data_IF_844130374927
#
_entry.id   IF_844130374927
#
_cell.length_a   1.000
_cell.length_b   1.000
_cell.length_c   1.000
_cell.angle_alpha   90.00
_cell.angle_beta   90.00
_cell.angle_gamma   90.00
#
_symmetry.space_group_name_H-M   'P 1'
#
loop_
_entity.id
_entity.type
_entity.pdbx_description
1 polymer ?
#
# COMPACT_ATOMS: atom_id res chain seq x y z
N UNK A 1 -20.58 -3.46 -9.46
CA UNK A 1 -20.93 -1.50 -9.05
C UNK A 1 -19.69 -1.62 -8.05
N UNK A 2 -18.84 -0.81 -8.24
CA UNK A 2 -17.90 -0.29 -7.79
C UNK A 2 -17.84 -0.06 -6.56
N UNK A 3 -17.49 -0.61 -5.53
CA UNK A 3 -17.32 -0.04 -4.09
C UNK A 3 -16.34 0.92 -3.96
N UNK A 4 -16.76 2.09 -3.65
CA UNK A 4 -16.17 3.41 -3.62
C UNK A 4 -16.03 3.40 -2.38
N UNK A 5 -14.39 3.59 -1.65
CA UNK A 5 -14.00 4.50 -0.32
C UNK A 5 -13.64 5.99 -0.73
N UNK A 6 -14.62 6.75 -0.05
CA UNK A 6 -14.75 8.14 -0.03
C UNK A 6 -13.76 8.41 0.98
N UNK A 7 -12.94 9.62 0.79
CA UNK A 7 -12.34 9.89 1.99
C UNK A 7 -12.82 10.65 2.91
N UNK A 8 -14.09 10.92 3.14
CA UNK A 8 -15.01 11.38 4.05
C UNK A 8 -15.05 10.03 5.22
N UNK A 9 -15.33 9.06 4.10
CA UNK A 9 -15.69 7.98 5.06
C UNK A 9 -14.20 6.66 6.28
N UNK A 10 -13.38 7.39 5.22
CA UNK A 10 -11.93 6.22 5.76
C UNK A 10 -11.60 7.85 7.09
N UNK A 11 -11.78 9.33 6.81
CA UNK A 11 -11.63 9.56 8.27
C UNK A 11 -12.40 9.04 8.93
N UNK A 12 -13.66 8.96 8.77
CA UNK A 12 -14.93 8.32 9.70
C UNK A 12 -14.47 7.23 10.54
N UNK A 13 -14.04 5.67 9.81
CA UNK A 13 -13.42 4.84 10.20
C UNK A 13 -12.48 5.40 11.23
N UNK A 14 -10.95 6.04 10.67
CA UNK A 14 -10.39 6.61 11.85
C UNK A 14 -10.42 6.91 12.83
N UNK A 15 -11.70 7.69 12.87
CA UNK A 15 -12.35 8.26 14.08
C UNK A 15 -13.14 7.50 15.21
N UNK A 16 -13.39 6.21 14.31
CA UNK A 16 -13.86 4.90 14.92
C UNK A 16 -13.17 4.42 15.62
N UNK A 17 -12.11 3.97 15.15
CA UNK A 17 -10.93 3.24 15.64
C UNK A 17 -10.28 3.71 16.51
N UNK A 18 -10.17 5.11 16.53
CA UNK A 18 -9.40 6.03 18.25
C UNK A 18 -10.78 5.70 18.86
N UNK A 19 -12.11 6.29 18.76
CA UNK A 19 -13.15 6.38 19.69
C UNK A 19 -13.69 4.70 20.46
N UNK A 20 -13.21 3.30 19.78
CA UNK A 20 -13.12 2.36 19.93
C UNK A 20 -12.05 2.11 20.94
N UNK A 21 -11.15 2.51 21.66
CA UNK A 21 -10.05 2.04 22.40
C UNK A 21 -10.47 2.92 23.81
N UNK A 22 -10.86 1.72 24.33
CA UNK A 22 -10.91 1.94 25.99
C UNK A 22 -10.08 1.80 26.82
N UNK A 23 -9.85 2.52 27.46
CA UNK A 23 -8.34 2.13 28.57
C UNK A 23 -9.18 1.67 30.02
N UNK A 24 -8.34 0.92 30.85
CA UNK A 24 -8.97 0.77 31.68
C UNK A 24 -9.66 1.77 32.76
N UNK A 25 -9.02 2.51 32.39
CA UNK A 25 -9.37 4.18 33.79
C UNK A 25 -9.11 5.43 32.52
N UNK A 26 -10.63 5.84 32.90
CA UNK A 26 -10.70 7.42 32.15
C UNK A 26 -9.38 8.41 32.23
N UNK A 27 -8.79 8.53 32.97
CA UNK A 27 -7.93 9.92 33.44
C UNK A 27 -6.77 8.94 32.99
N UNK A 28 -6.31 8.15 32.31
CA UNK A 28 -4.89 7.87 31.73
C UNK A 28 -4.82 9.03 30.44
N UNK A 29 -3.22 9.46 30.89
CA UNK A 29 -2.60 10.25 29.84
C UNK A 29 -2.58 9.67 28.34
N UNK A 30 -2.74 10.20 27.12
CA UNK A 30 -3.45 9.60 25.79
C UNK A 30 -2.00 8.91 25.75
N UNK A 31 -0.60 9.29 25.77
CA UNK A 31 0.61 8.08 25.06
C UNK A 31 0.90 7.07 25.99
N UNK A 32 -0.32 6.91 27.01
CA UNK A 32 -0.06 5.88 27.59
C UNK A 32 -0.86 5.04 27.15
N UNK A 33 -1.93 5.20 26.99
CA UNK A 33 -3.50 4.41 26.48
C UNK A 33 -3.01 4.04 24.69
N UNK A 34 -2.15 4.72 24.21
CA UNK A 34 -1.51 4.61 22.93
C UNK A 34 -0.37 3.76 23.29
N UNK A 35 0.83 3.89 23.78
CA UNK A 35 1.34 2.77 24.34
C UNK A 35 0.82 0.91 24.96
N UNK A 36 0.02 1.35 25.55
CA UNK A 36 -0.61 0.28 26.11
C UNK A 36 -1.62 -0.78 24.46
N UNK A 37 -2.21 0.50 23.59
CA UNK A 37 -3.04 -0.42 22.66
C UNK A 37 -1.86 -1.01 21.72
N UNK A 38 -1.00 -0.02 21.20
CA UNK A 38 0.06 -0.06 20.00
C UNK A 38 1.28 -0.88 20.34
N UNK A 39 1.84 -0.82 21.06
CA UNK A 39 3.09 -1.58 21.20
C UNK A 39 3.81 -1.27 22.50
N UNK A 40 4.60 -2.14 23.62
CA UNK A 40 5.46 -1.96 24.35
C UNK A 40 6.36 -0.66 23.70
N UNK A 41 6.77 -0.23 22.49
CA UNK A 41 7.53 0.93 22.23
C UNK A 41 7.00 2.40 21.94
N UNK A 42 6.88 3.30 23.01
CA UNK A 42 6.26 4.56 22.92
C UNK A 42 6.68 5.09 21.57
N UNK A 43 7.21 4.59 20.70
CA UNK A 43 7.88 5.08 19.10
C UNK A 43 6.63 4.51 18.33
N UNK A 44 6.15 3.59 18.29
CA UNK A 44 4.59 3.73 17.90
C UNK A 44 3.94 4.58 17.93
N UNK A 45 3.67 5.13 18.78
CA UNK A 45 1.68 5.49 19.70
C UNK A 45 2.43 6.62 19.20
N UNK A 46 3.47 7.53 18.66
CA UNK A 46 3.79 8.80 18.35
C UNK A 46 3.84 8.61 16.81
N UNK A 47 4.44 7.41 16.12
CA UNK A 47 3.97 7.34 14.61
C UNK A 47 2.50 6.78 14.40
N UNK A 48 1.78 6.44 15.26
CA UNK A 48 0.10 6.47 14.63
C UNK A 48 -0.17 7.51 15.24
N UNK A 49 -0.63 8.79 15.72
CA UNK A 49 -0.62 9.71 15.99
C UNK A 49 -0.33 10.63 15.03
N UNK A 50 1.26 10.79 15.28
CA UNK A 50 1.92 11.77 13.63
C UNK A 50 0.76 11.71 12.25
N UNK A 51 0.59 9.97 11.95
CA UNK A 51 -0.32 9.59 11.12
C UNK A 51 -1.75 9.94 10.77
N UNK A 52 -2.28 9.83 12.26
CA UNK A 52 -3.67 10.22 12.17
C UNK A 52 -4.00 11.82 11.94
N UNK A 53 -2.81 12.38 12.54
CA UNK A 53 -2.72 13.93 12.57
C UNK A 53 -2.73 14.27 10.91
N UNK A 54 -1.72 13.62 9.90
CA UNK A 54 -1.30 14.05 8.74
C UNK A 54 -2.63 13.53 8.32
N UNK A 55 -3.61 12.89 8.44
CA UNK A 55 -4.66 12.22 7.47
C UNK A 55 -5.99 13.54 7.64
N UNK A 56 -5.94 13.62 9.49
CA UNK A 56 -6.97 14.65 9.20
C UNK A 56 -6.80 16.20 8.60
N UNK A 57 -5.46 16.39 8.78
CA UNK A 57 -4.71 17.34 7.96
C UNK A 57 -5.10 17.81 6.35
N UNK A 58 -4.60 16.60 5.72
CA UNK A 58 -4.83 16.48 4.55
C UNK A 58 -6.05 15.98 3.79
N UNK A 59 -6.93 15.56 4.81
CA UNK A 59 -8.37 15.65 4.41
C UNK A 59 -9.20 17.61 4.57
N UNK A 60 -9.10 17.93 5.56
CA UNK A 60 -9.17 19.33 5.91
C UNK A 60 -8.58 20.30 4.85
N UNK A 61 -7.19 20.24 4.43
CA UNK A 61 -6.94 20.61 3.19
C UNK A 61 -7.90 20.54 2.22
N UNK A 62 -8.09 18.95 1.28
CA UNK A 62 -9.14 18.84 0.56
C UNK A 62 -10.65 18.97 0.56
N UNK A 63 -10.75 19.97 1.92
CA UNK A 63 -12.07 20.57 1.99
C UNK A 63 -11.95 21.67 1.57
N UNK A 64 -11.03 22.52 1.13
CA UNK A 64 -10.65 23.74 0.81
C UNK A 64 -10.56 23.86 -1.01
N UNK A 65 -10.35 22.77 -0.92
CA UNK A 65 -10.05 22.87 -2.78
C UNK A 65 -11.57 22.07 -3.67
N UNK A 66 -12.48 21.94 -2.84
CA UNK A 66 -13.92 21.79 -3.37
C UNK A 66 -14.61 23.09 -3.66
N UNK A 67 -14.44 22.77 -4.89
CA UNK A 67 -15.47 23.91 -5.90
C UNK A 67 -16.58 23.04 -6.76
N UNK A 68 -17.50 22.53 -5.79
CA UNK A 68 -18.59 21.79 -6.62
C UNK A 68 -19.87 22.59 -6.16
N UNK A 69 -20.52 22.95 -7.00
CA UNK A 69 -21.41 23.90 -7.21
C UNK A 69 -23.00 22.59 -6.85
N UNK A 70 -22.87 21.52 -6.39
CA UNK A 70 -23.70 20.56 -6.08
C UNK A 70 -23.67 20.80 -4.33
N UNK A 71 -22.21 21.24 -3.55
CA UNK A 71 -22.65 21.10 -2.00
C UNK A 71 -22.51 22.47 -1.39
N UNK A 72 -23.45 22.85 -0.63
CA UNK A 72 -24.27 23.93 0.33
C UNK A 72 -22.48 24.43 0.95
N UNK A 73 -22.40 25.62 0.72
CA UNK A 73 -21.19 25.97 1.75
C UNK A 73 -21.03 25.90 3.46
N UNK A 74 -22.56 25.35 3.53
CA UNK A 74 -22.97 25.38 4.84
C UNK A 74 -21.90 24.02 5.10
N UNK A 75 -22.45 22.87 4.23
CA UNK A 75 -21.89 21.32 4.78
C UNK A 75 -20.64 21.19 4.77
N UNK A 76 -19.85 22.57 3.60
CA UNK A 76 -18.04 22.29 3.60
C UNK A 76 -18.06 23.00 5.44
N UNK A 77 -18.22 23.92 5.42
CA UNK A 77 -17.92 24.71 6.83
C UNK A 77 -18.47 23.61 8.03
N UNK A 78 -19.79 23.04 8.52
CA UNK A 78 -19.57 21.59 9.08
C UNK A 78 -18.88 20.66 9.14
N UNK A 79 -18.07 20.72 7.90
CA UNK A 79 -17.14 19.84 8.30
C UNK A 79 -15.40 19.84 7.82
N UNK A 80 -15.43 21.01 7.45
CA UNK A 80 -13.92 21.96 8.70
C UNK A 80 -14.05 21.90 9.64
N UNK A 81 -15.02 22.61 10.48
CA UNK A 81 -15.03 22.44 11.77
C UNK A 81 -14.99 21.05 12.60
N UNK A 82 -15.45 19.92 12.40
CA UNK A 82 -15.41 19.04 12.75
C UNK A 82 -13.76 18.15 12.77
N UNK A 83 -13.71 18.74 11.48
CA UNK A 83 -11.95 18.30 11.01
C UNK A 83 -10.64 18.75 11.57
N UNK A 84 -11.14 20.11 12.44
CA UNK A 84 -10.66 21.03 13.09
C UNK A 84 -10.82 20.80 14.25
N UNK A 85 -11.98 19.94 15.21
CA UNK A 85 -11.74 19.51 16.49
C UNK A 85 -10.78 18.01 16.49
N UNK A 86 -11.00 17.33 15.45
CA UNK A 86 -9.91 16.14 14.78
C UNK A 86 -8.04 16.03 14.80
N UNK A 87 -8.18 17.62 14.36
CA UNK A 87 -6.35 18.05 14.13
C UNK A 87 -6.14 18.26 15.84
N UNK A 88 -7.52 18.61 16.64
CA UNK A 88 -6.70 19.36 17.68
C UNK A 88 -6.58 18.17 18.44
N UNK A 89 -7.41 16.76 18.56
CA UNK A 89 -7.34 15.88 19.34
C UNK A 89 -6.00 15.18 19.06
N UNK A 90 -5.39 15.39 17.51
CA UNK A 90 -4.01 14.51 17.57
C UNK A 90 -2.75 15.90 17.74
N UNK A 91 -3.33 17.02 18.39
CA UNK A 91 -1.82 17.87 18.50
C UNK A 91 -1.28 16.93 20.19
N UNK A 92 0.20 16.94 19.41
CA UNK A 92 1.27 16.08 20.31
C UNK A 92 1.35 17.30 21.48
N UNK A 93 1.10 18.32 21.32
CA UNK A 93 1.01 19.44 22.66
C UNK A 93 -0.12 18.71 23.58
N UNK A 94 -0.91 17.96 23.46
CA UNK A 94 -2.18 17.33 23.72
C UNK A 94 -1.61 16.44 24.57
N UNK A 95 -1.10 15.30 24.14
CA UNK A 95 -0.54 13.61 24.48
C UNK A 95 -0.25 13.40 26.03
N UNK A 96 -0.38 14.85 27.02
CA UNK A 96 -0.48 14.25 28.00
C UNK A 96 -1.74 14.63 29.27
N UNK A 97 -2.66 14.64 28.48
CA UNK A 97 -4.23 15.12 28.43
C UNK A 97 -4.95 13.52 28.27
N UNK A 98 -6.26 13.87 29.56
CA UNK A 98 -6.82 12.85 29.28
C UNK A 98 -7.79 11.86 28.23
N UNK A 99 -7.54 10.74 28.18
CA UNK A 99 -7.79 10.10 26.93
C UNK A 99 -9.48 10.30 26.81
N UNK A 100 -10.09 10.34 28.05
CA UNK A 100 -11.41 10.57 27.93
C UNK A 100 -12.06 11.77 26.98
N UNK A 101 -11.22 13.20 27.33
CA UNK A 101 -11.09 13.93 26.48
C UNK A 101 -11.55 13.92 25.43
N UNK A 102 -10.51 13.37 24.45
CA UNK A 102 -9.71 12.97 23.52
C UNK A 102 -11.00 12.09 23.03
N UNK A 103 -10.85 11.38 23.52
CA UNK A 103 -12.21 9.71 22.81
C UNK A 103 -13.44 9.98 22.91
N UNK A 104 -14.16 11.10 23.83
CA UNK A 104 -15.61 11.93 23.25
C UNK A 104 -15.48 12.76 22.07
N UNK A 105 -14.27 13.51 21.64
CA UNK A 105 -14.53 13.93 20.45
C UNK A 105 -14.08 13.46 19.24
N UNK A 106 -13.43 12.26 19.23
CA UNK A 106 -13.39 11.37 18.52
C UNK A 106 -14.83 10.37 18.35
N UNK A 107 -15.58 10.36 18.68
CA UNK A 107 -16.86 9.18 19.42
C UNK A 107 -18.11 10.14 19.26
N UNK A 108 -18.21 11.50 18.83
CA UNK A 108 -19.42 12.17 18.76
C UNK A 108 -20.14 12.13 17.14
N UNK A 109 -21.11 11.59 17.16
CA UNK A 109 -21.80 10.94 15.87
C UNK A 109 -22.07 12.62 15.40
N UNK A 110 -22.17 13.80 15.98
CA UNK A 110 -22.82 14.71 14.80
C UNK A 110 -21.36 15.25 14.08
N UNK A 111 -20.12 15.46 14.63
CA UNK A 111 -19.22 15.63 13.84
C UNK A 111 -18.42 14.58 13.02
N UNK A 112 -19.41 12.89 13.22
CA UNK A 112 -19.03 11.62 12.46
C UNK A 112 -19.88 12.50 10.88
N UNK A 113 -21.29 12.63 11.56
CA UNK A 113 -22.13 13.63 10.13
C UNK A 113 -21.88 14.49 9.21
N UNK A 114 -21.24 14.91 10.13
CA UNK A 114 -20.93 16.46 9.78
C UNK A 114 -19.63 15.75 8.19
N UNK A 115 -18.79 15.46 8.53
CA UNK A 115 -18.01 15.08 7.86
C UNK A 115 -18.43 13.94 6.51
N UNK A 116 -19.03 12.80 6.56
CA UNK A 116 -20.10 12.22 5.79
C UNK A 116 -20.68 13.21 4.99
N UNK A 117 -21.49 13.87 5.44
CA UNK A 117 -22.33 14.96 4.64
C UNK A 117 -21.16 15.81 3.24
N UNK A 118 -19.74 15.48 3.20
CA UNK A 118 -19.09 15.37 1.90
C UNK A 118 -18.50 14.35 1.20
N UNK A 119 -18.91 13.57 1.85
CA UNK A 119 -19.15 11.87 0.68
C UNK A 119 -19.54 12.11 -0.64
N UNK A 120 -20.73 12.40 -1.37
CA UNK A 120 -20.86 12.30 -2.83
C UNK A 120 -19.73 13.39 -3.41
N UNK A 121 -19.15 14.40 -2.45
CA UNK A 121 -18.50 14.99 -3.76
C UNK A 121 -17.03 14.19 -3.74
N UNK A 122 -16.49 13.51 -3.23
CA UNK A 122 -15.47 12.87 -3.07
C UNK A 122 -15.64 11.65 -3.98
N UNK A 123 -16.68 11.11 -4.20
CA UNK A 123 -17.37 9.95 -4.92
C UNK A 123 -17.19 10.18 -6.13
N UNK A 124 -17.50 11.70 -6.39
CA UNK A 124 -17.53 12.19 -7.74
C UNK A 124 -16.37 12.23 -8.28
N UNK A 125 -15.70 12.50 -7.63
CA UNK A 125 -14.07 13.26 -8.37
C UNK A 125 -13.09 12.20 -8.26
N UNK A 126 -12.80 11.38 -7.08
CA UNK A 126 -12.12 10.51 -7.01
C UNK A 126 -12.10 9.55 -6.58
N UNK A 127 -12.76 8.37 -7.54
CA UNK A 127 -12.98 7.26 -6.66
C UNK A 127 -12.20 6.65 -6.28
N UNK A 128 -12.16 5.89 -5.36
CA UNK A 128 -10.97 4.69 -4.68
C UNK A 128 -11.79 3.67 -4.22
N UNK A 129 -11.54 2.36 -5.26
CA UNK A 129 -11.77 0.98 -4.77
C UNK A 129 -11.68 0.76 -3.05
N UNK A 130 -12.81 0.35 -2.97
CA UNK A 130 -12.91 -0.13 -1.04
C UNK A 130 -12.20 -1.77 -1.22
N UNK A 131 -10.65 -2.09 -0.99
CA UNK A 131 -10.69 -3.26 -0.78
C UNK A 131 -11.77 -3.91 0.29
N UNK A 132 -12.15 -5.22 -0.35
CA UNK A 132 -13.10 -6.56 0.77
C UNK A 132 -12.25 -7.01 1.75
N UNK A 133 -12.71 -6.94 3.05
CA UNK A 133 -11.75 -8.18 4.20
C UNK A 133 -10.74 -9.11 3.38
N UNK A 134 -11.88 -10.05 2.85
CA UNK A 134 -10.80 -10.87 1.83
C UNK A 134 -10.04 -10.41 1.39
N UNK A 135 -9.89 -9.44 0.40
CA UNK A 135 -8.86 -8.86 -0.33
C UNK A 135 -7.26 -8.44 1.00
N UNK A 136 -7.81 -7.83 1.50
CA UNK A 136 -6.83 -7.42 2.87
C UNK A 136 -6.24 -8.49 3.70
N UNK A 137 -7.05 -9.59 3.57
CA UNK A 137 -6.44 -10.62 4.63
C UNK A 137 -5.25 -11.59 3.81
N UNK A 138 -6.11 -11.46 2.21
CA UNK A 138 -5.23 -12.59 1.12
C UNK A 138 -3.64 -11.37 0.76
N UNK A 139 -3.59 -10.18 1.32
CA UNK A 139 -2.53 -9.63 1.03
C UNK A 139 -1.85 -9.64 2.36
N UNK A 140 -2.35 -9.44 3.30
CA UNK A 140 -1.81 -10.00 4.81
C UNK A 140 -1.27 -11.22 5.07
N UNK A 141 -1.72 -12.24 4.66
CA UNK A 141 -1.39 -13.53 4.30
C UNK A 141 -0.09 -14.02 3.50
N UNK A 142 -0.39 -13.37 2.09
CA UNK A 142 1.07 -13.32 1.12
C UNK A 142 1.84 -12.46 1.82
N UNK A 143 1.95 -11.69 2.76
CA UNK A 143 3.38 -10.93 2.91
C UNK A 143 3.67 -11.45 4.78
N UNK A 144 3.30 -11.79 6.02
CA UNK A 144 3.18 -12.05 6.68
C UNK A 144 3.98 -13.11 7.51
N UNK A 145 4.35 -14.20 6.31
CA UNK A 145 5.84 -15.52 6.94
C UNK A 145 7.22 -14.51 6.84
N UNK A 146 7.74 -15.33 8.30
CA UNK A 146 9.15 -14.25 8.24
C UNK A 146 9.81 -15.04 7.28
N UNK A 147 9.46 -16.77 6.45
CA UNK A 147 10.26 -17.22 5.86
C UNK A 147 10.23 -16.54 4.43
N UNK A 148 9.46 -15.56 4.18
CA UNK A 148 9.90 -14.80 2.71
C UNK A 148 10.75 -13.56 3.28
N UNK A 149 10.84 -12.73 4.35
CA UNK A 149 12.50 -12.16 4.77
C UNK A 149 13.73 -13.35 4.58
N UNK A 150 13.58 -14.24 5.23
CA UNK A 150 14.90 -14.91 4.96
C UNK A 150 15.35 -15.94 3.57
N UNK A 151 13.86 -16.24 2.53
CA UNK A 151 13.97 -16.12 0.97
C UNK A 151 14.80 -15.11 0.52
N UNK A 152 14.07 -13.60 0.51
CA UNK A 152 14.88 -12.42 0.16
C UNK A 152 16.34 -11.83 0.69
N UNK A 153 16.61 -12.12 2.15
CA UNK A 153 18.02 -12.38 2.40
C UNK A 153 19.06 -13.24 2.09
N UNK A 154 18.82 -14.48 1.20
CA UNK A 154 19.37 -15.63 0.31
C UNK A 154 19.37 -15.29 -0.94
N UNK A 155 18.24 -14.30 -1.34
CA UNK A 155 18.37 -14.46 -2.84
C UNK A 155 19.65 -13.81 -3.23
N UNK A 156 20.19 -14.16 -4.57
CA UNK A 156 21.55 -13.98 -5.60
C UNK A 156 21.11 -12.65 -6.06
N UNK A 157 21.25 -11.41 -4.84
CA UNK A 157 20.50 -9.95 -5.63
C UNK A 157 21.80 -9.05 -4.57
N UNK A 158 22.08 -7.95 -5.13
CA UNK A 158 23.15 -7.03 -4.49
C UNK A 158 22.17 -6.53 -2.82
N UNK A 159 22.98 -6.60 -2.29
CA UNK A 159 22.38 -6.19 -0.53
C UNK A 159 21.71 -5.58 -0.56
N UNK A 160 22.07 -4.24 -1.06
CA UNK A 160 20.99 -2.94 -0.90
C UNK A 160 19.32 -3.40 -1.70
N UNK A 161 19.69 -4.10 -2.52
CA UNK A 161 18.21 -4.34 -3.15
C UNK A 161 17.27 -5.41 -2.11
N UNK A 162 18.19 -6.22 -1.63
CA UNK A 162 17.46 -7.59 -0.51
C UNK A 162 17.07 -6.63 0.64
N UNK A 163 17.57 -5.53 1.22
CA UNK A 163 17.44 -4.48 2.64
C UNK A 163 16.39 -3.61 2.06
N UNK A 164 16.36 -3.28 0.24
CA UNK A 164 15.13 -2.26 0.17
C UNK A 164 14.14 -2.81 -0.02
N UNK A 165 13.92 -4.02 -0.32
CA UNK A 165 12.67 -4.98 -0.41
C UNK A 165 12.54 -5.59 0.99
N UNK A 166 12.87 -5.97 1.94
CA UNK A 166 12.69 -6.13 3.41
C UNK A 166 12.32 -5.20 3.45
N UNK A 167 12.14 -3.97 3.92
CA UNK A 167 12.03 -2.85 4.72
C UNK A 167 10.81 -2.86 4.15
N UNK A 168 10.45 -2.75 2.55
CA UNK A 168 9.62 -2.71 2.36
C UNK A 168 7.77 -3.65 2.28
N UNK A 169 8.66 -4.80 2.95
CA UNK A 169 7.77 -6.07 3.33
C UNK A 169 7.25 -5.51 5.05
N UNK A 170 8.46 -5.25 5.99
CA UNK A 170 8.19 -4.95 7.10
C UNK A 170 7.10 -3.23 7.18
N UNK A 171 7.30 -2.29 6.31
CA UNK A 171 6.30 -1.31 5.99
C UNK A 171 4.61 -2.04 5.82
N UNK A 172 4.96 -2.61 5.04
CA UNK A 172 3.58 -2.72 4.64
C UNK A 172 3.00 -3.78 5.91
N UNK A 173 3.56 -4.70 6.44
CA UNK A 173 3.26 -5.17 7.66
C UNK A 173 2.50 -4.52 8.91
N UNK A 174 3.05 -3.49 9.25
CA UNK A 174 2.76 -2.43 9.67
C UNK A 174 1.58 -1.32 9.39
N UNK A 175 1.50 -1.04 8.14
CA UNK A 175 0.46 -0.98 7.46
C UNK A 175 -0.53 -1.30 7.92
N UNK A 176 -0.63 -2.92 7.24
CA UNK A 176 -1.89 -3.83 7.08
C UNK A 176 -1.96 -3.97 9.02
N UNK A 177 -1.28 -3.93 9.68
CA UNK A 177 -1.67 -3.92 11.27
C UNK A 177 -2.71 -2.73 11.41
N UNK A 178 -2.29 -1.51 10.81
CA UNK A 178 -2.36 -0.33 11.34
C UNK A 178 -3.54 0.69 10.14
N UNK A 179 -4.15 -0.04 9.57
CA UNK A 179 -4.69 0.21 8.36
C UNK A 179 -5.70 1.30 8.20
N UNK A 180 -6.52 0.98 8.89
CA UNK A 180 -7.77 2.62 9.62
C UNK A 180 -6.53 3.75 9.86
N UNK A 181 -5.31 3.98 10.29
CA UNK A 181 -4.90 4.89 10.94
C UNK A 181 -4.03 5.38 9.27
N UNK A 182 -2.96 4.40 8.26
CA UNK A 182 -2.58 4.91 7.37
C UNK A 182 -3.34 4.92 6.28
N UNK A 183 -4.40 4.35 6.11
CA UNK A 183 -5.09 4.69 5.14
C UNK A 183 -5.03 3.68 3.92
N UNK A 184 -5.72 3.36 2.59
CA UNK A 184 -5.64 2.49 1.78
C UNK A 184 -5.30 3.13 0.32
N UNK A 185 -4.75 4.77 0.94
CA UNK A 185 -3.84 5.49 -0.24
C UNK A 185 -2.41 4.83 -0.20
N UNK A 186 -2.33 5.41 1.24
CA UNK A 186 -0.90 4.64 1.64
C UNK A 186 -0.25 3.27 1.56
N UNK A 187 -1.19 2.17 1.74
CA UNK A 187 -1.15 1.03 0.89
C UNK A 187 -1.05 0.99 -0.13
N UNK A 188 -1.56 1.40 -1.25
CA UNK A 188 -1.38 1.30 -2.20
C UNK A 188 0.44 1.80 -2.85
N UNK A 189 0.40 3.22 -2.23
CA UNK A 189 1.91 3.65 -2.66
C UNK A 189 3.01 2.68 -2.30
N UNK A 190 2.83 1.93 -0.90
CA UNK A 190 3.79 0.78 -0.75
C UNK A 190 3.49 -0.23 -1.23
N UNK A 191 2.71 -0.64 -1.71
CA UNK A 191 2.53 -1.95 -2.44
C UNK A 191 2.86 -1.90 -4.13
N UNK A 192 3.20 -0.44 -4.58
CA UNK A 192 3.73 -0.18 -5.67
C UNK A 192 5.22 -0.23 -5.71
N UNK A 193 5.91 -0.10 -4.38
CA UNK A 193 7.33 0.30 -4.22
C UNK A 193 7.53 -1.41 -3.92
N UNK A 194 6.84 -2.14 -2.99
CA UNK A 194 6.55 -3.51 -3.12
C UNK A 194 6.77 -4.43 -4.36
N UNK A 195 5.93 -3.87 -5.46
CA UNK A 195 5.63 -4.45 -7.00
C UNK A 195 7.19 -4.03 -7.23
N UNK A 196 8.05 -3.10 -7.10
CA UNK A 196 9.37 -2.51 -8.45
C UNK A 196 10.29 -3.21 -7.55
N UNK A 197 10.31 -3.34 -6.36
CA UNK A 197 11.36 -4.08 -5.49
C UNK A 197 11.43 -5.39 -5.17
N UNK A 198 10.30 -6.01 -5.33
CA UNK A 198 10.30 -7.12 -5.65
C UNK A 198 10.68 -7.63 -7.64
N UNK A 199 10.32 -6.98 -7.80
CA UNK A 199 11.01 -7.32 -9.40
C UNK A 199 12.30 -7.02 -9.65
N UNK A 200 12.93 -5.98 -8.99
CA UNK A 200 14.16 -5.79 -9.47
C UNK A 200 15.43 -6.85 -8.27
N UNK A 201 14.54 -7.33 -7.24
CA UNK A 201 15.41 -8.69 -6.51
C UNK A 201 15.21 -9.73 -7.45
N UNK A 202 13.92 -9.77 -8.46
CA UNK A 202 13.75 -10.93 -9.25
C UNK A 202 14.07 -11.18 -10.48
N UNK A 203 14.92 -9.76 -11.15
CA UNK A 203 15.73 -10.10 -12.15
C UNK A 203 17.06 -10.06 -11.70
N UNK A 204 17.93 -10.08 -10.42
CA UNK A 204 19.24 -10.05 -10.07
C UNK A 204 19.16 -11.69 -9.99
N UNK A 205 18.49 -12.13 -9.47
CA UNK A 205 18.24 -13.74 -8.72
C UNK A 205 16.66 -14.33 -9.41
N UNK A 206 16.64 -15.03 -10.85
CA UNK A 206 16.14 -15.68 -11.34
C UNK A 206 15.17 -17.11 -11.13
N UNK A 207 16.25 -17.93 -9.99
CA UNK A 207 15.48 -18.96 -8.92
C UNK A 207 14.48 -18.02 -7.92
N UNK A 208 15.12 -16.73 -6.66
CA UNK A 208 13.77 -16.10 -6.40
C UNK A 208 12.32 -15.54 -7.68
N UNK A 209 12.55 -15.28 -8.75
CA UNK A 209 11.71 -14.75 -9.30
C UNK A 209 10.67 -16.16 -9.62
N UNK A 210 11.39 -17.14 -9.51
CA UNK A 210 10.27 -18.68 -9.63
C UNK A 210 9.53 -18.72 -8.66
N UNK A 211 10.32 -18.44 -7.44
CA UNK A 211 9.67 -18.48 -6.26
C UNK A 211 8.41 -18.73 -5.36
N UNK A 212 7.84 -18.87 -4.84
CA UNK A 212 6.39 -18.80 -4.23
C UNK A 212 6.16 -17.48 -3.52
N UNK A 213 7.16 -17.15 -2.70
CA UNK A 213 6.76 -16.02 -2.18
C UNK A 213 7.10 -14.31 -3.28
N UNK A 214 8.07 -14.31 -4.05
CA UNK A 214 8.10 -13.77 -5.10
C UNK A 214 6.73 -13.51 -5.60
N UNK A 215 5.72 -14.59 -6.19
CA UNK A 215 4.19 -14.58 -6.66
C UNK A 215 3.51 -14.09 -5.95
N UNK A 216 3.47 -14.15 -4.28
CA UNK A 216 2.94 -14.07 -3.69
C UNK A 216 3.11 -12.77 -3.44
N UNK A 217 4.03 -12.15 -2.90
CA UNK A 217 4.22 -10.32 -3.22
C UNK A 217 3.78 -9.87 -4.45
N UNK A 218 4.29 -10.44 -5.57
CA UNK A 218 3.02 -9.84 -6.67
C UNK A 218 2.04 -9.56 -6.47
N UNK A 219 1.28 -10.93 -5.72
CA UNK A 219 0.12 -11.30 -6.12
C UNK A 219 -0.60 -9.89 -5.31
N UNK A 220 0.18 -9.66 -3.87
CA UNK A 220 -0.32 -8.81 -2.98
C UNK A 220 -0.31 -7.46 -3.23
N UNK A 221 0.57 -7.32 -3.69
CA UNK A 221 0.90 -5.33 -4.73
C UNK A 221 -0.46 -5.78 -5.50
N UNK A 222 -0.25 -6.57 -6.91
CA UNK A 222 -1.60 -6.03 -7.60
C UNK A 222 -2.60 -6.08 -6.74
N UNK A 223 -3.19 -6.60 -6.22
CA UNK A 223 -4.55 -6.39 -4.74
C UNK A 223 -4.07 -5.25 -4.25
N UNK A 224 -3.46 -5.09 -3.59
CA UNK A 224 -3.36 -3.38 -3.27
C UNK A 224 -3.17 -1.94 -4.15
N UNK A 225 -2.81 -2.25 -5.54
CA UNK A 225 -2.53 -1.56 -6.71
C UNK A 225 -4.07 -0.90 -7.16
N UNK A 226 -4.65 -1.99 -7.22
CA UNK A 226 -5.94 -2.24 -7.44
C UNK A 226 -6.62 -1.05 -6.91
N UNK A 227 -6.76 -0.48 -5.84
CA UNK A 227 -7.09 0.53 -4.84
C UNK A 227 -7.49 1.56 -5.77
N UNK A 228 -6.73 2.04 -6.74
CA UNK A 228 -6.83 3.49 -7.90
C UNK A 228 -7.79 2.58 -8.93
N UNK A 229 -8.66 3.92 -9.41
CA UNK A 229 -9.41 3.56 -10.56
C UNK A 229 -8.75 4.38 -11.34
N UNK A 230 -7.95 4.49 -11.97
CA UNK A 230 -7.56 5.29 -13.34
C UNK A 230 -8.64 5.85 -13.72
N UNK A 231 -8.67 7.31 -13.86
CA UNK A 231 -9.77 7.48 -14.62
C UNK A 231 -9.74 6.98 -15.93
N UNK A 232 -11.03 7.36 -16.70
CA UNK A 232 -11.42 6.64 -17.78
C UNK A 232 -10.33 7.31 -19.15
N UNK A 233 -10.01 8.64 -18.86
CA UNK A 233 -8.35 8.69 -19.83
C UNK A 233 -7.41 8.06 -19.35
N UNK A 234 -7.34 8.24 -18.49
CA UNK A 234 -5.75 7.33 -18.05
C UNK A 234 -6.02 5.74 -18.37
N UNK A 235 -7.22 4.84 -18.33
CA UNK A 235 -7.82 3.73 -19.06
C UNK A 235 -7.18 3.41 -20.23
N UNK A 236 -7.55 4.68 -20.95
CA UNK A 236 -7.36 4.73 -22.56
C UNK A 236 -5.83 5.20 -22.39
N UNK A 237 -5.08 5.93 -21.78
CA UNK A 237 -3.63 5.91 -21.79
C UNK A 237 -2.52 4.29 -20.92
N UNK A 238 -3.71 3.42 -20.21
CA UNK A 238 -2.79 2.42 -19.78
C UNK A 238 -3.14 1.30 -20.87
N UNK A 239 -3.95 1.11 -21.76
CA UNK A 239 -3.86 0.81 -23.10
C UNK A 239 -2.48 0.62 -23.57
N UNK A 240 -2.40 1.85 -23.49
CA UNK A 240 -0.62 2.45 -24.14
C UNK A 240 0.33 1.83 -23.13
N UNK A 241 -0.04 1.75 -21.74
CA UNK A 241 1.33 1.22 -20.88
C UNK A 241 1.42 -0.03 -20.57
N UNK A 242 -0.39 -0.15 -21.03
CA UNK A 242 -0.28 -2.68 -21.17
C UNK A 242 0.36 -2.55 -22.33
N UNK A 243 0.02 -2.19 -23.49
CA UNK A 243 0.96 -2.49 -24.96
C UNK A 243 2.44 -2.20 -24.58
N UNK A 244 3.13 -1.14 -23.83
CA UNK A 244 4.47 -1.09 -23.97
C UNK A 244 4.86 -1.52 -22.82
N UNK A 245 4.22 -2.30 -21.66
CA UNK A 245 4.80 -3.26 -20.91
C UNK A 245 4.44 -4.49 -21.63
N UNK A 246 3.85 -5.16 -22.46
CA UNK A 246 3.44 -6.11 -23.34
C UNK A 246 4.44 -5.88 -24.55
N UNK A 247 4.89 -5.30 -24.64
CA UNK A 247 6.27 -4.71 -25.90
C UNK A 247 7.43 -5.56 -25.42
N UNK A 248 7.30 -4.68 -24.10
CA UNK A 248 9.05 -4.19 -23.16
C UNK A 248 8.61 -5.98 -22.84
N UNK A 249 7.77 -6.70 -22.94
CA UNK A 249 7.82 -8.04 -21.88
C UNK A 249 7.71 -8.83 -23.37
N UNK A 250 7.54 -8.66 -24.41
CA UNK A 250 7.50 -9.28 -25.71
C UNK A 250 9.10 -9.45 -26.10
N UNK A 251 9.54 -7.91 -26.04
CA UNK A 251 10.92 -8.44 -26.48
C UNK A 251 11.81 -8.33 -25.83
N UNK A 252 11.40 -9.11 -24.48
CA UNK A 252 12.80 -9.59 -23.06
C UNK A 252 12.82 -10.97 -23.79
N UNK A 253 11.32 -11.19 -24.06
CA UNK A 253 10.89 -13.06 -24.29
C UNK A 253 10.93 -13.42 -25.44
N UNK A 254 10.92 -12.54 -26.58
CA UNK A 254 11.50 -12.71 -27.65
C UNK A 254 13.52 -13.01 -28.22
N UNK A 255 14.53 -11.98 -27.55
CA UNK A 255 15.52 -11.93 -27.19
C UNK A 255 15.86 -13.50 -26.44
N UNK A 256 15.48 -13.68 -25.36
CA UNK A 256 15.85 -15.16 -24.88
C UNK A 256 15.36 -15.96 -25.88
N UNK A 257 14.24 -15.76 -26.71
CA UNK A 257 14.34 -17.45 -27.75
C UNK A 257 15.13 -17.29 -28.81
N UNK A 258 15.87 -15.95 -29.46
CA UNK A 258 16.28 -16.08 -30.33
C UNK A 258 17.72 -15.92 -29.65
N UNK A 259 18.30 -16.17 -28.61
CA UNK A 259 19.67 -16.60 -27.71
C UNK A 259 19.55 -18.18 -27.93
N UNK A 260 18.69 -18.45 -27.40
CA UNK A 260 18.37 -20.11 -27.56
C UNK A 260 18.76 -20.56 -28.49
N UNK A 261 17.68 -20.49 -29.89
CA UNK A 261 17.74 -21.09 -31.00
C UNK A 261 19.21 -20.85 -32.02
N UNK A 262 19.81 -19.59 -31.41
CA UNK A 262 20.98 -19.75 -31.60
C UNK A 262 22.50 -20.27 -31.04
N UNK A 263 21.75 -20.62 -29.79
CA UNK A 263 23.06 -21.24 -29.33
C UNK A 263 22.41 -22.78 -29.33
N UNK A 264 21.33 -23.44 -29.57
CA UNK A 264 20.93 -24.55 -30.35
C UNK A 264 21.43 -24.86 -31.52
N UNK A 265 21.35 -23.70 -32.23
CA UNK A 265 22.14 -23.92 -33.64
C UNK A 265 23.90 -23.95 -33.71
N UNK A 266 24.50 -23.69 -32.57
CA UNK A 266 25.66 -23.68 -32.42
C UNK A 266 26.07 -25.05 -31.79
N UNK A 267 25.64 -25.59 -30.77
CA UNK A 267 25.66 -26.45 -30.71
C UNK A 267 25.51 -27.90 -31.48
N UNK A 268 24.39 -27.75 -32.17
CA UNK A 268 24.42 -28.54 -33.74
C UNK A 268 25.88 -28.73 -34.57
N UNK A 269 25.76 -27.10 -34.54
CA UNK A 269 27.23 -27.27 -35.57
C UNK A 269 28.41 -27.52 -34.73
N UNK A 270 28.73 -27.83 -33.65
CA UNK A 270 29.38 -28.04 -32.87
C UNK A 270 29.50 -29.74 -32.58
N UNK A 271 28.24 -30.61 -32.70
CA UNK A 271 28.05 -31.77 -32.53
C UNK A 271 28.46 -32.07 -34.28
N UNK A 272 28.11 -31.93 -34.87
CA UNK A 272 28.56 -32.13 -36.51
C UNK A 272 30.09 -32.12 -36.60
N UNK A 273 30.86 -31.37 -35.58
CA UNK A 273 32.83 -31.70 -35.66
C UNK A 273 32.90 -32.44 -35.07
N UNK A 274 32.07 -33.77 -34.26
CA UNK A 274 32.94 -35.04 -33.86
C UNK A 274 31.86 -36.13 -34.91
N UNK A 275 32.71 -37.06 -35.26
CA UNK A 275 31.84 -38.42 -35.63
C UNK A 275 31.82 -39.22 -34.68
N UNK A 276 31.22 -40.13 -34.53
CA UNK A 276 30.94 -41.14 -33.66
C UNK A 276 32.59 -41.93 -33.40
N UNK A 277 33.56 -41.40 -33.69
CA UNK A 277 34.47 -42.16 -32.77
C UNK A 277 35.49 -41.09 -31.95
N UNK A 278 35.13 -40.26 -32.19
CA UNK A 278 35.70 -39.17 -30.94
C UNK A 278 36.44 -38.46 -31.76
N UNK A 279 37.24 -38.13 -32.90
CA UNK A 279 37.96 -37.46 -33.33
C UNK A 279 38.07 -36.26 -34.16
N UNK A 280 39.03 -35.09 -33.75
CA UNK A 280 38.53 -33.73 -33.95
C UNK A 280 39.19 -33.56 -35.45
N UNK A 281 38.22 -33.54 -36.42
CA UNK A 281 38.83 -33.16 -37.85
C UNK A 281 39.33 -31.65 -38.31
N UNK A 282 40.33 -31.46 -38.41
CA UNK A 282 40.52 -30.14 -39.12
C UNK A 282 42.51 -30.47 -39.75
N UNK A 283 42.36 -29.44 -40.93
CA UNK A 283 41.45 -28.11 -41.50
C UNK A 283 40.98 -28.94 -42.93
#
# INVERSE_FOLDING_TARGET
MAIVTDPAMEIVELCKFFGSINPNKPNVPTHQVLAEHFSSDPRHAYLVLHNGRKRFFDFSESLRKIDDPLVDEAILTLAKNACQKFIKFTDLKSIHSPWGNHSKTMSDPQNWASVMAVSMVYRRDSPIKKLSEEEIEEIRSAISDDAIIDQVLRADAPDFLKDALRNTIQHLRVMLQYLPVFGLEQLAKIAQELDWKNRAVGVADPKFKESKPYKNMLSAAMIAISIYVVPAEVISATKEYRDVIGRIAAHVFDEEKKEKQEESRLLDNKQQLLDGSGRIGGP
#
